data_IF_846990974703
#
_entry.id   IF_846990974703
#
_cell.length_a   1.000
_cell.length_b   1.000
_cell.length_c   1.000
_cell.angle_alpha   90.00
_cell.angle_beta   90.00
_cell.angle_gamma   90.00
#
_symmetry.space_group_name_H-M   'P 1'
#
loop_
_entity.id
_entity.type
_entity.pdbx_description
1 polymer ?
#
# COMPACT_ATOMS: atom_id res chain seq x y z
N UNK A 1 -4.42 -1.48 -29.19
CA UNK A 1 -3.19 -1.53 -28.52
C UNK A 1 -3.02 -0.15 -27.37
N UNK A 2 -3.64 -0.11 -26.65
CA UNK A 2 -3.62 0.90 -25.69
C UNK A 2 -2.02 1.05 -25.07
N UNK A 3 -0.94 1.50 -24.92
CA UNK A 3 0.27 1.48 -24.42
C UNK A 3 0.78 1.57 -23.13
N UNK A 4 1.40 1.46 -22.44
CA UNK A 4 1.70 1.38 -20.97
C UNK A 4 1.27 2.77 -20.72
N UNK A 5 1.27 3.49 -21.37
CA UNK A 5 1.28 5.26 -20.49
C UNK A 5 -0.05 5.67 -20.00
N UNK A 6 -1.19 5.10 -20.31
CA UNK A 6 -2.09 5.66 -19.01
C UNK A 6 -1.57 4.54 -18.03
N UNK A 7 -1.33 3.48 -17.47
CA UNK A 7 -1.45 2.55 -16.18
C UNK A 7 -0.15 3.64 -15.09
N UNK A 8 1.02 3.83 -15.96
CA UNK A 8 2.04 4.85 -15.76
C UNK A 8 1.73 6.69 -15.17
N UNK A 9 0.66 7.15 -15.59
CA UNK A 9 -0.33 7.92 -15.45
C UNK A 9 -1.08 7.96 -14.23
N UNK A 10 -1.71 6.93 -13.94
CA UNK A 10 -2.59 6.40 -13.38
C UNK A 10 -2.09 5.90 -12.07
N UNK A 11 -0.89 5.22 -12.06
CA UNK A 11 0.04 4.70 -10.83
C UNK A 11 0.74 5.93 -10.26
N UNK A 12 0.91 7.45 -11.53
CA UNK A 12 1.64 8.54 -10.76
C UNK A 12 0.86 9.46 -9.77
N UNK A 13 -0.96 8.97 -10.50
CA UNK A 13 -2.12 9.95 -9.19
C UNK A 13 -1.86 9.26 -7.48
N UNK A 14 -1.73 7.88 -8.29
CA UNK A 14 -1.42 7.06 -6.91
C UNK A 14 -0.68 7.46 -5.78
N UNK A 15 0.84 7.70 -6.40
CA UNK A 15 2.07 8.13 -5.94
C UNK A 15 1.96 9.41 -5.28
N UNK A 16 0.97 10.56 -6.07
CA UNK A 16 0.90 11.84 -5.66
C UNK A 16 -0.02 12.11 -4.35
N UNK A 17 -0.99 11.26 -4.60
CA UNK A 17 -2.05 11.17 -3.17
C UNK A 17 -1.47 11.02 -1.78
N UNK A 18 -0.59 9.78 -2.05
CA UNK A 18 0.83 9.25 -0.90
C UNK A 18 1.88 10.13 -0.83
N UNK A 19 2.11 11.21 -1.49
CA UNK A 19 2.52 12.63 -0.79
C UNK A 19 2.11 13.37 -0.34
N UNK A 20 0.10 13.83 -0.71
CA UNK A 20 0.18 15.16 -0.44
C UNK A 20 -0.64 14.79 1.02
N UNK A 21 -1.23 13.58 1.32
CA UNK A 21 -1.98 12.96 2.45
C UNK A 21 -1.21 12.81 3.87
N UNK A 22 0.34 13.04 3.40
CA UNK A 22 1.33 12.81 4.94
C UNK A 22 0.93 14.12 5.84
N UNK A 23 0.55 14.98 5.36
CA UNK A 23 0.06 15.96 6.57
C UNK A 23 -0.86 15.78 7.11
N UNK A 24 -1.98 15.37 6.83
CA UNK A 24 -3.21 14.92 7.50
C UNK A 24 -2.98 13.51 8.39
N UNK A 25 -2.02 12.86 8.21
CA UNK A 25 -1.42 11.21 9.20
C UNK A 25 -0.82 11.80 10.07
N UNK A 26 -1.80 12.29 11.21
CA UNK A 26 -1.23 13.16 12.63
C UNK A 26 -2.18 12.55 13.94
N UNK A 27 -1.75 12.51 15.01
CA UNK A 27 -2.25 11.85 16.04
C UNK A 27 -4.26 12.46 16.36
N UNK A 28 -4.76 11.68 16.68
CA UNK A 28 -5.92 12.20 17.14
C UNK A 28 -7.25 11.83 15.57
N UNK A 29 -6.08 12.02 14.61
CA UNK A 29 -6.94 11.39 13.19
C UNK A 29 -7.41 9.74 13.07
N UNK A 30 -8.39 9.24 12.18
CA UNK A 30 -8.73 7.90 12.11
C UNK A 30 -8.58 7.37 10.59
N UNK A 31 -8.88 5.78 10.77
CA UNK A 31 -8.99 5.34 9.50
C UNK A 31 -9.83 6.18 8.77
N UNK A 32 -11.09 5.97 9.17
CA UNK A 32 -12.39 6.42 8.03
C UNK A 32 -11.76 8.21 7.49
N UNK A 33 -11.11 9.08 8.48
CA UNK A 33 -11.03 10.50 8.16
C UNK A 33 -9.83 10.53 6.88
N UNK A 34 -8.81 9.59 7.10
CA UNK A 34 -7.81 9.22 6.08
C UNK A 34 -8.29 8.86 4.87
N UNK A 35 -9.31 7.81 5.03
CA UNK A 35 -9.82 7.05 3.75
C UNK A 35 -10.98 7.91 2.90
N UNK A 36 -11.21 8.98 4.04
CA UNK A 36 -11.91 9.92 2.90
C UNK A 36 -11.79 11.28 2.53
N UNK A 37 -10.42 11.38 2.76
CA UNK A 37 -9.11 12.26 2.57
C UNK A 37 -8.53 12.13 1.38
N UNK A 38 -8.05 10.37 1.68
CA UNK A 38 -7.33 9.88 0.01
C UNK A 38 -8.18 9.81 -0.95
N UNK A 39 -9.83 9.92 -0.65
CA UNK A 39 -10.70 9.68 -2.17
C UNK A 39 -10.97 10.89 -2.39
N UNK A 40 -11.02 12.24 -1.28
CA UNK A 40 -11.08 13.57 -2.11
C UNK A 40 -9.68 13.88 -2.97
N UNK A 41 -8.41 13.36 -2.44
CA UNK A 41 -7.18 13.72 -3.03
C UNK A 41 -7.36 12.81 -4.53
N UNK A 42 -7.44 11.68 -4.63
CA UNK A 42 -7.67 11.25 -5.83
C UNK A 42 -8.61 11.81 -6.98
N UNK A 43 -10.09 12.24 -6.59
CA UNK A 43 -11.13 12.70 -7.01
C UNK A 43 -10.70 14.04 -7.94
N UNK A 44 -10.16 14.90 -6.89
CA UNK A 44 -8.90 16.27 -7.34
C UNK A 44 -8.01 15.84 -8.15
N UNK A 45 -7.30 14.99 -8.37
CA UNK A 45 -6.37 14.45 -9.38
C UNK A 45 -6.61 13.35 -11.03
N UNK A 46 -8.27 13.87 -10.86
CA UNK A 46 -9.36 12.89 -11.67
C UNK A 46 -9.25 11.80 -11.64
N UNK A 47 -8.97 10.76 -10.20
CA UNK A 47 -9.28 9.79 -10.19
C UNK A 47 -10.89 9.30 -9.56
N UNK A 48 -11.86 8.87 -9.93
CA UNK A 48 -13.54 9.02 -9.12
C UNK A 48 -13.28 8.18 -8.89
N UNK A 49 -13.02 7.00 -9.80
CA UNK A 49 -13.32 5.39 -9.22
C UNK A 49 -12.51 4.68 -9.23
N UNK A 50 -12.51 3.23 -8.64
CA UNK A 50 -11.37 2.59 -8.01
C UNK A 50 -12.15 1.00 -8.53
N UNK A 51 -10.77 0.15 -8.24
CA UNK A 51 -10.84 -1.07 -8.89
C UNK A 51 -11.20 -1.81 -7.79
N UNK A 52 -10.41 -2.06 -6.89
CA UNK A 52 -11.00 -2.88 -5.91
C UNK A 52 -12.12 -2.29 -4.97
N UNK A 53 -13.07 -3.75 -5.39
CA UNK A 53 -14.68 -3.44 -4.98
C UNK A 53 -14.95 -2.08 -4.50
N UNK A 54 -14.94 -1.16 -5.17
CA UNK A 54 -15.21 0.10 -4.80
C UNK A 54 -14.41 0.74 -3.43
N UNK A 55 -13.65 0.83 -3.23
CA UNK A 55 -12.82 0.86 -1.90
C UNK A 55 -11.33 1.41 -2.47
N UNK A 56 -11.55 3.17 -2.52
CA UNK A 56 -10.32 3.68 -3.16
C UNK A 56 -9.42 4.09 -2.42
N UNK A 57 -9.63 3.91 -0.92
CA UNK A 57 -8.52 3.41 -0.34
C UNK A 57 -8.93 2.59 1.02
N UNK A 58 -7.89 1.80 1.37
CA UNK A 58 -8.06 0.88 2.59
C UNK A 58 -6.89 0.90 3.35
N UNK A 59 -7.44 1.23 4.47
CA UNK A 59 -6.60 2.38 5.50
C UNK A 59 -6.49 1.35 6.76
N UNK A 60 -5.36 1.04 7.73
CA UNK A 60 -4.96 0.14 8.73
C UNK A 60 -4.22 1.12 9.56
N UNK A 61 -4.74 1.23 11.11
CA UNK A 61 -3.85 2.37 11.79
C UNK A 61 -3.23 1.10 12.84
N UNK A 62 -2.11 1.04 13.88
CA UNK A 62 -1.20 0.55 14.90
C UNK A 62 -2.09 -1.01 14.60
N UNK A 63 -2.37 -1.75 15.46
CA UNK A 63 -2.07 -3.22 15.54
C UNK A 63 -3.44 -3.63 14.65
N UNK A 64 -3.83 -2.78 13.57
CA UNK A 64 -4.44 -3.13 12.47
C UNK A 64 -4.20 -3.30 10.94
N UNK A 65 -2.64 -2.73 11.21
CA UNK A 65 -1.75 -2.81 10.10
C UNK A 65 -1.51 -4.46 9.82
N UNK A 66 -2.05 -5.11 11.27
CA UNK A 66 -1.25 -6.75 10.87
C UNK A 66 -2.53 -7.37 10.55
N UNK A 67 -3.36 -6.96 10.30
CA UNK A 67 -4.76 -7.54 9.08
C UNK A 67 -4.46 -7.22 7.99
N UNK A 68 -5.28 -8.83 6.83
CA UNK A 68 -5.01 -8.82 5.69
C UNK A 68 -6.64 -9.03 5.75
N UNK A 69 -7.16 -8.07 4.68
CA UNK A 69 -9.15 -7.87 4.53
C UNK A 69 -8.98 -7.88 3.25
N UNK A 70 -10.11 -8.44 2.63
CA UNK A 70 -10.68 -8.76 1.44
C UNK A 70 -11.41 -6.98 1.41
N UNK A 71 -11.23 -6.70 0.06
CA UNK A 71 -11.70 -5.21 -0.21
C UNK A 71 -13.46 -5.53 -0.17
N UNK A 72 -13.75 -6.80 -0.25
CA UNK A 72 -15.34 -6.99 0.02
C UNK A 72 -15.89 -6.99 1.69
N UNK A 73 -15.04 -7.17 2.33
CA UNK A 73 -15.12 -7.41 3.58
C UNK A 73 -14.54 -5.44 4.87
N UNK A 74 -13.56 -5.40 3.88
CA UNK A 74 -13.20 -3.98 4.43
C UNK A 74 -13.93 -2.60 4.39
N UNK A 75 -14.24 -1.94 5.53
CA UNK A 75 -14.66 -0.96 5.90
C UNK A 75 -13.57 -0.33 6.36
N UNK A 76 -13.27 1.34 6.86
CA UNK A 76 -12.35 1.89 7.40
C UNK A 76 -13.01 2.16 8.99
N UNK A 77 -12.33 1.79 10.02
CA UNK A 77 -12.97 1.70 11.30
C UNK A 77 -12.65 3.33 11.59
N UNK A 78 -12.59 3.62 12.88
CA UNK A 78 -12.78 4.39 13.74
C UNK A 78 -11.51 4.58 14.48
N UNK A 79 -10.35 3.91 14.13
CA UNK A 79 -9.58 3.79 15.38
C UNK A 79 -8.65 5.13 14.99
N UNK A 80 -8.06 5.76 15.92
CA UNK A 80 -7.10 6.52 15.84
C UNK A 80 -6.16 6.55 15.92
N UNK A 81 -5.22 7.35 15.05
CA UNK A 81 -4.04 7.05 15.67
C UNK A 81 -3.03 8.24 16.96
N UNK A 82 -2.62 6.77 17.53
CA UNK A 82 -1.88 6.90 18.78
C UNK A 82 -0.08 7.99 18.44
N UNK A 83 0.26 8.48 19.32
CA UNK A 83 1.28 9.01 18.92
C UNK A 83 2.49 8.52 18.90
N UNK A 84 2.95 7.30 18.95
CA UNK A 84 3.85 6.01 18.03
C UNK A 84 2.98 4.94 17.61
N UNK A 85 2.93 5.86 16.14
CA UNK A 85 1.54 4.37 15.57
C UNK A 85 2.72 4.08 14.35
N UNK A 86 1.62 2.81 13.41
CA UNK A 86 2.10 2.94 11.97
C UNK A 86 0.73 2.83 11.35
N UNK A 87 0.96 3.76 10.21
CA UNK A 87 -0.66 3.93 9.31
C UNK A 87 0.17 3.42 7.93
N UNK A 88 -0.78 2.41 7.51
CA UNK A 88 -0.59 1.61 6.14
C UNK A 88 -1.79 2.20 5.26
N UNK A 89 -1.85 2.66 4.17
CA UNK A 89 -2.29 2.79 3.27
C UNK A 89 -2.24 2.44 1.79
N UNK A 90 -3.78 2.06 0.77
CA UNK A 90 -3.45 1.29 0.00
C UNK A 90 -4.62 1.45 -0.97
N UNK A 91 -4.35 2.25 -1.79
CA UNK A 91 -4.67 3.24 -3.19
C UNK A 91 -4.91 2.49 -3.92
N UNK A 92 -6.12 2.05 -4.20
CA UNK A 92 -6.83 1.57 -6.27
C UNK A 92 -7.39 1.84 -7.20
N UNK A 93 -6.79 3.15 -7.21
CA UNK A 93 -7.36 4.27 -8.07
C UNK A 93 -7.83 3.39 -9.68
N UNK A 94 -8.98 3.92 -10.29
CA UNK A 94 -9.27 3.51 -11.31
C UNK A 94 -9.90 4.79 -12.44
N UNK A 95 -9.05 4.63 -13.51
CA UNK A 95 -9.90 5.59 -14.61
C UNK A 95 -10.06 4.75 -16.31
N UNK A 96 -10.89 4.75 -16.40
CA UNK A 96 -11.63 4.57 -17.74
C UNK A 96 -11.33 2.94 -17.86
N UNK A 97 -11.13 2.19 -17.02
CA UNK A 97 -10.73 1.07 -16.77
C UNK A 97 -9.38 0.55 -16.48
N UNK A 98 -7.89 1.59 -16.75
CA UNK A 98 -7.31 1.48 -16.08
C UNK A 98 -6.95 1.55 -14.40
N UNK A 99 -6.17 0.80 -13.92
CA UNK A 99 -5.74 0.76 -12.58
C UNK A 99 -4.66 1.50 -12.25
N UNK A 100 -4.51 2.07 -11.37
CA UNK A 100 -3.21 2.10 -10.20
C UNK A 100 -3.56 1.59 -8.83
N UNK A 101 -1.67 0.97 -9.03
CA UNK A 101 -2.29 0.20 -7.31
C UNK A 101 -0.63 0.41 -6.68
N UNK A 102 -1.04 1.01 -5.50
CA UNK A 102 0.36 1.64 -4.35
C UNK A 102 -0.40 1.90 -3.01
N UNK A 103 0.28 1.36 -2.30
CA UNK A 103 0.71 0.70 -1.02
C UNK A 103 1.59 1.49 -0.52
N UNK A 104 1.65 2.37 1.10
CA UNK A 104 2.39 2.98 1.66
C UNK A 104 2.13 3.29 3.01
N UNK A 105 3.30 2.53 3.89
CA UNK A 105 3.16 2.50 5.25
C UNK A 105 4.35 3.66 6.02
N UNK A 106 3.44 4.53 7.01
CA UNK A 106 4.12 5.84 7.27
C UNK A 106 4.19 5.76 9.14
N UNK A 107 5.29 5.83 9.06
CA UNK A 107 5.69 5.51 10.94
C UNK A 107 5.23 7.23 11.41
N UNK A 108 4.46 7.42 12.41
CA UNK A 108 4.12 8.13 13.21
C UNK A 108 4.78 8.20 14.63
N UNK A 109 5.28 9.22 14.78
CA UNK A 109 6.23 9.40 16.20
C UNK A 109 5.81 10.64 16.73
N UNK A 110 5.34 10.77 17.65
CA UNK A 110 5.25 11.89 18.88
C UNK A 110 4.28 13.20 18.03
N UNK A 111 3.36 12.12 17.51
CA UNK A 111 1.94 12.13 16.92
C UNK A 111 2.16 12.89 15.39
N UNK A 112 3.22 13.27 14.99
CA UNK A 112 3.27 13.45 13.31
C UNK A 112 3.96 12.34 12.57
N UNK A 113 4.17 12.12 11.14
CA UNK A 113 4.90 11.44 10.63
C UNK A 113 6.21 11.65 10.61
N UNK A 114 7.16 10.38 11.02
CA UNK A 114 8.61 10.73 10.96
C UNK A 114 9.43 9.72 9.70
N UNK A 115 10.82 10.05 10.24
CA UNK A 115 11.15 9.72 9.07
C UNK A 115 11.78 8.17 9.74
N UNK A 116 11.97 7.08 9.37
CA UNK A 116 12.53 5.60 10.15
C UNK A 116 13.72 5.69 10.27
N UNK A 117 14.27 6.17 12.26
CA UNK A 117 15.39 6.16 12.53
C UNK A 117 15.50 5.52 14.00
N UNK A 118 16.97 5.06 14.27
CA UNK A 118 16.84 4.76 15.37
C UNK A 118 16.34 2.82 15.53
N UNK A 119 16.62 2.28 16.73
CA UNK A 119 16.50 0.96 16.68
C UNK A 119 14.89 0.63 17.28
N UNK A 120 14.20 0.87 16.61
CA UNK A 120 12.26 0.41 16.61
C UNK A 120 12.02 -0.44 15.93
N UNK A 121 11.12 -1.55 16.75
CA UNK A 121 10.61 -2.81 16.06
C UNK A 121 9.72 -2.34 14.42
N UNK A 122 9.19 -0.93 14.71
CA UNK A 122 8.65 0.00 13.54
C UNK A 122 9.40 -0.42 12.17
N UNK A 123 10.79 0.65 12.86
CA UNK A 123 11.82 0.62 11.96
C UNK A 123 12.43 -0.53 11.04
N UNK A 124 12.46 -1.55 12.25
CA UNK A 124 12.73 -2.98 11.40
C UNK A 124 11.98 -3.67 10.06
N UNK A 125 10.74 -3.41 10.59
CA UNK A 125 10.16 -3.54 9.44
C UNK A 125 9.88 -2.86 8.37
N UNK A 126 10.15 -1.49 8.52
CA UNK A 126 9.84 -0.84 7.22
C UNK A 126 11.61 -1.37 6.76
N UNK A 127 12.57 -1.19 6.91
CA UNK A 127 13.59 -1.58 6.34
C UNK A 127 13.83 -3.42 5.88
N UNK A 128 13.09 -3.84 6.27
CA UNK A 128 13.06 -5.12 5.97
C UNK A 128 12.14 -5.08 4.79
N UNK A 129 11.23 -4.56 4.65
CA UNK A 129 9.72 -3.95 3.46
C UNK A 129 11.06 -3.62 2.21
N UNK A 130 11.96 -2.56 2.38
CA UNK A 130 12.73 -2.11 1.70
C UNK A 130 13.73 -3.01 1.38
N UNK A 131 14.06 -3.50 1.84
CA UNK A 131 15.41 -4.99 1.21
C UNK A 131 14.31 -5.89 0.78
N UNK A 132 13.09 -6.06 0.89
CA UNK A 132 12.24 -7.35 0.15
C UNK A 132 12.51 -6.58 -1.33
N UNK A 133 11.36 -5.18 -1.56
CA UNK A 133 11.46 -4.45 -2.32
C UNK A 133 12.53 -3.98 -3.87
N UNK A 134 13.18 -3.83 -3.05
CA UNK A 134 15.02 -4.07 -3.74
C UNK A 134 15.08 -5.18 -4.30
N UNK A 135 15.14 -6.40 -3.59
CA UNK A 135 15.04 -7.61 -4.00
C UNK A 135 14.43 -8.13 -5.10
N UNK A 136 13.11 -7.51 -5.04
CA UNK A 136 11.84 -7.81 -5.98
C UNK A 136 12.01 -7.44 -7.22
N UNK A 137 12.56 -6.19 -7.37
CA UNK A 137 13.10 -5.12 -8.35
C UNK A 137 14.21 -6.17 -9.00
N UNK A 138 15.38 -6.53 -8.13
CA UNK A 138 16.65 -6.70 -8.74
C UNK A 138 16.60 -8.24 -9.76
N UNK A 139 15.63 -9.33 -8.93
CA UNK A 139 14.98 -10.32 -9.31
C UNK A 139 14.08 -10.14 -10.56
N UNK A 140 13.16 -9.16 -10.54
CA UNK A 140 12.08 -9.15 -11.88
C UNK A 140 12.82 -8.56 -13.41
N UNK A 141 13.07 -9.70 -14.28
CA UNK A 141 13.55 -9.44 -15.13
C UNK A 141 12.53 -10.55 -16.23
N UNK A 142 12.14 -10.37 -17.69
CA UNK A 142 11.21 -11.40 -18.69
C UNK A 142 11.88 -12.17 -18.27
N UNK A 143 12.55 -12.96 -17.80
CA UNK A 143 13.12 -14.55 -17.82
C UNK A 143 12.46 -15.16 -16.06
N UNK A 144 12.30 -14.45 -15.62
CA UNK A 144 11.90 -14.97 -14.14
C UNK A 144 10.85 -15.01 -13.93
N UNK A 145 10.08 -16.28 -13.30
CA UNK A 145 8.64 -16.42 -13.60
C UNK A 145 8.47 -16.33 -12.27
N UNK A 146 6.76 -15.84 -12.41
CA UNK A 146 6.13 -15.65 -10.99
C UNK A 146 6.35 -16.44 -10.15
N UNK A 147 6.78 -18.01 -10.05
CA UNK A 147 6.74 -19.00 -9.43
C UNK A 147 8.32 -18.63 -8.78
N UNK A 148 9.07 -18.43 -9.58
CA UNK A 148 10.00 -18.03 -8.94
C UNK A 148 10.33 -16.92 -8.17
N UNK A 149 9.85 -15.84 -8.75
CA UNK A 149 9.60 -14.74 -7.85
C UNK A 149 9.04 -14.80 -6.42
N UNK A 150 7.96 -15.63 -6.59
CA UNK A 150 7.41 -15.92 -5.20
C UNK A 150 8.04 -16.78 -3.92
N UNK A 151 8.79 -17.75 -4.62
CA UNK A 151 9.69 -18.86 -4.03
C UNK A 151 10.65 -17.98 -3.46
N UNK A 152 11.45 -16.59 -4.39
CA UNK A 152 12.68 -16.39 -3.80
C UNK A 152 12.40 -15.06 -2.67
N UNK A 153 11.19 -14.30 -2.79
CA UNK A 153 10.52 -13.55 -1.54
C UNK A 153 10.15 -14.10 -0.43
N UNK A 154 9.54 -14.81 -0.10
CA UNK A 154 9.17 -15.83 0.18
C UNK A 154 9.95 -16.48 1.67
N UNK A 155 10.69 -17.30 0.97
CA UNK A 155 12.17 -17.69 1.37
C UNK A 155 13.15 -16.68 2.40
N UNK A 156 12.95 -15.42 1.64
CA UNK A 156 13.49 -14.00 2.62
C UNK A 156 12.85 -13.93 3.58
N UNK A 157 11.23 -13.59 3.24
CA UNK A 157 10.50 -13.38 4.77
C UNK A 157 10.79 -13.97 5.82
N UNK A 158 11.19 -15.34 5.38
CA UNK A 158 11.18 -16.47 5.91
C UNK A 158 12.91 -16.38 7.01
N UNK A 159 13.54 -15.74 5.87
CA UNK A 159 15.71 -15.78 6.80
C UNK A 159 15.68 -14.60 7.48
N UNK A 160 14.69 -13.72 7.08
CA UNK A 160 14.67 -12.41 8.29
C UNK A 160 13.57 -12.26 9.15
N UNK A 161 13.37 -13.49 9.74
CA UNK A 161 12.40 -14.14 10.93
C UNK A 161 10.84 -12.95 10.79
N UNK A 162 10.59 -13.08 9.67
CA UNK A 162 8.98 -12.55 9.06
C UNK A 162 8.12 -13.61 8.88
N UNK A 163 6.66 -13.26 8.96
CA UNK A 163 6.07 -14.17 8.27
C UNK A 163 4.99 -13.41 7.23
N UNK A 164 4.09 -13.83 5.97
CA UNK A 164 3.65 -13.19 5.25
C UNK A 164 1.76 -13.93 6.00
N UNK A 165 1.86 -12.26 6.35
CA UNK A 165 -0.03 -12.29 7.22
C UNK A 165 -1.10 -12.02 5.51
N UNK A 166 -0.92 -11.96 4.69
CA UNK A 166 -1.34 -12.13 3.57
C UNK A 166 -2.53 -13.52 3.26
N UNK A 167 -3.86 -13.16 3.63
CA UNK A 167 -4.84 -14.17 3.67
C UNK A 167 -4.64 -15.08 2.45
N UNK A 168 -4.42 -15.20 1.57
CA UNK A 168 -4.01 -16.06 0.98
C UNK A 168 -2.61 -16.25 0.45
N UNK A 169 -1.81 -15.62 1.40
CA UNK A 169 -0.20 -15.97 1.27
C UNK A 169 0.79 -15.20 0.00
N UNK A 170 -0.28 -14.36 -0.44
CA UNK A 170 -0.28 -13.36 -1.78
C UNK A 170 1.44 -12.55 -1.28
N UNK A 171 2.03 -12.23 -2.36
CA UNK A 171 3.25 -11.06 -2.49
C UNK A 171 3.31 -10.45 -3.38
N UNK A 172 1.76 -10.30 -4.35
CA UNK A 172 1.58 -8.88 -5.62
C UNK A 172 0.66 -9.79 -6.54
N UNK A 173 0.34 -8.93 -7.56
CA UNK A 173 -0.35 -9.57 -8.55
C UNK A 173 -0.32 -8.70 -9.77
N UNK A 174 -1.06 -9.11 -10.63
CA UNK A 174 -0.52 -8.11 -12.24
C UNK A 174 -2.09 -6.97 -11.55
N UNK A 175 -1.81 -6.17 -12.39
CA UNK A 175 -2.55 -4.46 -12.55
C UNK A 175 -3.35 -4.49 -13.76
N UNK A 176 -2.79 -5.09 -14.27
CA UNK A 176 -3.44 -5.19 -16.06
C UNK A 176 -4.66 -6.18 -16.28
N UNK A 177 -5.62 -4.90 -16.59
CA UNK A 177 -6.91 -5.30 -17.14
C UNK A 177 -7.14 -6.88 -18.07
N UNK A 178 -7.50 -7.97 -17.43
CA UNK A 178 -8.08 -8.93 -18.38
C UNK A 178 -8.99 -8.53 -19.17
N UNK A 179 -9.03 -7.65 -20.29
CA UNK A 179 -10.49 -7.61 -20.87
C UNK A 179 -10.35 -8.61 -21.46
N UNK A 180 -10.83 -9.75 -21.67
CA UNK A 180 -10.80 -10.34 -22.59
C UNK A 180 -11.56 -10.26 -24.30
#
# INVERSE_FOLDING_TARGET
>A
MFGISPYLHFQDIALQVLRDIEPFIKYGNNEFGIADECTQLLAQYGANDSWYHSVPALVLVGERTTLSISGTEYQPSNTAIGANDLVTIDLSPMVKGFWGDCARSYIVESGSVSQPRGNSYLNYGINAERELHNLMREISTPQTSMHELYCVISKSIETMGYENLDFNGNLGHSIENHFG
#
